data_IF_806761275596
#
_entry.id   IF_806761275596
#
_cell.length_a   1.000
_cell.length_b   1.000
_cell.length_c   1.000
_cell.angle_alpha   90.00
_cell.angle_beta   90.00
_cell.angle_gamma   90.00
#
_symmetry.space_group_name_H-M   'P 1'
#
loop_
_entity.id
_entity.type
_entity.pdbx_description
1 polymer ?
#
# COMPACT_ATOMS: atom_id res chain seq x y z
N UNK A 1 -0.29 12.87 -8.67
CA UNK A 1 1.12 13.90 -8.52
C UNK A 1 1.70 13.18 -10.07
N UNK A 2 3.15 12.74 -9.50
CA UNK A 2 3.83 11.95 -10.61
C UNK A 2 3.35 10.67 -11.09
N UNK A 3 4.23 10.02 -11.95
CA UNK A 3 3.31 9.06 -12.79
C UNK A 3 3.91 7.99 -11.69
N UNK A 4 2.49 6.94 -11.55
CA UNK A 4 2.63 5.50 -10.58
C UNK A 4 2.18 4.72 -11.91
N UNK A 5 1.07 4.89 -12.83
CA UNK A 5 0.71 3.52 -14.03
C UNK A 5 0.35 4.73 -14.60
N UNK A 6 1.09 4.46 -16.31
CA UNK A 6 0.71 5.11 -17.31
C UNK A 6 0.49 6.59 -17.05
N UNK A 7 -0.60 7.47 -17.81
CA UNK A 7 -0.44 8.96 -18.24
C UNK A 7 -1.60 10.13 -17.58
N UNK A 8 -2.09 9.02 -16.49
CA UNK A 8 -2.92 10.00 -15.58
C UNK A 8 -1.56 10.60 -14.57
N UNK A 9 -1.35 12.08 -14.25
CA UNK A 9 -0.88 12.40 -14.09
C UNK A 9 -0.80 14.16 -13.59
N UNK A 10 -0.70 14.47 -11.99
CA UNK A 10 -1.11 16.02 -12.10
C UNK A 10 -0.07 16.72 -11.50
N UNK A 11 0.83 17.06 -12.52
CA UNK A 11 2.40 17.65 -11.70
C UNK A 11 2.35 18.82 -11.28
N UNK A 12 1.92 19.76 -11.67
CA UNK A 12 1.79 21.00 -11.59
C UNK A 12 1.26 21.36 -9.73
N UNK A 13 1.34 22.41 -9.40
CA UNK A 13 0.77 23.12 -8.09
C UNK A 13 -0.98 23.53 -8.48
N UNK A 14 -0.73 24.41 -9.72
CA UNK A 14 -1.83 24.38 -9.92
C UNK A 14 -2.94 23.55 -10.38
N UNK A 15 -3.15 22.44 -10.32
CA UNK A 15 -3.53 21.28 -10.92
C UNK A 15 -4.04 20.41 -9.94
N UNK A 16 -3.00 20.15 -8.82
CA UNK A 16 -2.71 19.68 -7.57
C UNK A 16 -3.97 20.58 -6.56
N UNK A 17 -3.87 22.06 -6.66
CA UNK A 17 -4.62 23.00 -5.94
C UNK A 17 -5.98 23.18 -6.83
N UNK A 18 -6.18 22.55 -7.97
CA UNK A 18 -7.94 22.88 -8.29
C UNK A 18 -8.41 21.44 -7.93
N UNK A 19 -7.57 20.28 -7.14
CA UNK A 19 -8.31 19.33 -7.07
C UNK A 19 -8.45 19.42 -5.78
N UNK A 20 -7.48 19.74 -5.02
CA UNK A 20 -7.57 20.09 -3.41
C UNK A 20 -8.81 20.96 -3.15
N UNK A 21 -9.23 21.95 -3.59
CA UNK A 21 -9.94 22.96 -3.63
C UNK A 21 -11.22 22.74 -3.66
N UNK A 22 -11.29 21.72 -4.80
CA UNK A 22 -12.87 21.39 -4.79
C UNK A 22 -13.06 19.88 -4.57
N UNK A 23 -14.51 19.78 -4.17
CA UNK A 23 -15.67 18.71 -3.39
C UNK A 23 -15.46 18.77 -1.91
N UNK A 24 -15.43 17.59 -1.44
CA UNK A 24 -15.74 17.39 0.04
C UNK A 24 -14.88 16.19 0.90
N UNK A 25 -14.72 15.08 0.10
CA UNK A 25 -14.03 13.44 0.10
C UNK A 25 -12.87 13.81 0.80
N UNK A 26 -12.09 12.93 2.13
CA UNK A 26 -10.84 12.76 1.62
C UNK A 26 -10.22 12.71 0.11
N UNK A 27 -9.38 13.34 -0.51
CA UNK A 27 -8.34 12.49 -1.73
C UNK A 27 -7.52 12.16 -1.32
N UNK A 28 -7.28 10.80 -1.78
CA UNK A 28 -5.88 9.74 -1.93
C UNK A 28 -4.98 10.24 -2.91
N UNK A 29 -3.75 10.24 -2.54
CA UNK A 29 -2.90 10.62 -3.10
C UNK A 29 -1.49 9.88 -3.38
N UNK A 30 -0.79 9.61 -4.71
CA UNK A 30 0.25 8.78 -5.15
C UNK A 30 1.34 10.25 -5.02
N UNK A 31 2.02 9.93 -4.32
CA UNK A 31 2.72 11.37 -4.02
C UNK A 31 4.69 11.04 -4.26
N UNK A 32 4.63 11.32 -5.43
CA UNK A 32 6.13 11.47 -6.63
C UNK A 32 6.33 12.70 -7.36
N UNK A 33 7.78 13.58 -6.95
CA UNK A 33 7.88 14.70 -7.78
C UNK A 33 8.16 14.45 -9.18
N UNK A 34 7.13 14.55 -9.98
CA UNK A 34 7.36 13.86 -11.55
C UNK A 34 8.44 14.73 -12.28
N UNK A 35 8.95 16.27 -11.71
CA UNK A 35 10.00 17.08 -12.32
C UNK A 35 11.22 16.53 -11.67
N UNK A 36 11.45 16.29 -10.84
CA UNK A 36 12.37 15.57 -10.07
C UNK A 36 12.75 14.18 -10.39
N UNK A 37 11.92 13.38 -10.92
CA UNK A 37 11.85 12.19 -11.20
C UNK A 37 12.10 12.30 -13.07
N UNK A 38 11.89 13.29 -13.84
CA UNK A 38 12.12 13.36 -15.03
C UNK A 38 13.46 13.55 -14.97
N UNK A 39 14.12 14.39 -14.21
CA UNK A 39 15.48 14.83 -14.26
C UNK A 39 16.56 13.45 -13.48
N UNK A 40 16.36 12.69 -12.80
CA UNK A 40 17.03 12.04 -12.04
C UNK A 40 16.67 10.44 -13.00
N UNK A 41 15.72 10.15 -14.06
CA UNK A 41 15.66 9.56 -14.66
C UNK A 41 16.81 9.47 -15.97
N UNK A 42 17.25 11.58 -16.17
CA UNK A 42 17.99 11.35 -17.57
C UNK A 42 19.52 11.10 -16.76
N UNK A 43 19.71 11.73 -15.42
CA UNK A 43 21.14 11.88 -14.43
C UNK A 43 21.35 10.84 -14.02
N UNK A 44 20.45 10.15 -13.15
CA UNK A 44 20.61 8.92 -12.34
C UNK A 44 20.14 7.70 -13.15
N UNK A 45 19.36 7.38 -13.63
CA UNK A 45 19.16 5.98 -14.59
C UNK A 45 20.19 6.03 -15.97
N UNK A 46 19.45 7.29 -16.43
CA UNK A 46 20.44 7.11 -17.76
C UNK A 46 20.25 5.81 -18.88
N UNK A 47 20.91 4.84 -19.35
CA UNK A 47 20.59 3.76 -20.41
C UNK A 47 20.69 2.47 -19.33
N UNK A 48 20.59 2.43 -17.78
CA UNK A 48 20.97 1.62 -17.17
C UNK A 48 19.80 0.60 -17.52
N UNK A 49 20.01 -0.92 -17.13
CA UNK A 49 18.89 -1.56 -17.47
C UNK A 49 18.67 -2.76 -15.70
N UNK A 50 19.75 -2.13 -14.97
CA UNK A 50 20.16 -2.53 -13.68
C UNK A 50 18.36 -1.98 -13.05
N UNK A 51 17.51 -3.07 -12.78
CA UNK A 51 16.40 -2.88 -11.54
C UNK A 51 16.61 -2.20 -10.08
N UNK A 52 17.49 -2.23 -9.79
CA UNK A 52 18.37 -2.06 -8.44
C UNK A 52 18.48 -0.42 -8.48
N UNK A 53 18.15 0.06 -9.53
CA UNK A 53 18.51 1.94 -9.71
C UNK A 53 17.06 2.11 -9.59
N UNK A 54 15.96 1.42 -9.43
CA UNK A 54 14.87 1.85 -9.08
C UNK A 54 14.26 3.03 -8.05
N UNK A 55 15.14 2.57 -6.86
CA UNK A 55 15.17 2.97 -5.63
C UNK A 55 15.76 4.31 -5.75
N UNK A 56 16.75 4.52 -6.08
CA UNK A 56 17.75 5.62 -6.09
C UNK A 56 16.86 6.95 -7.73
N UNK A 57 16.75 6.58 -8.56
CA UNK A 57 16.08 7.48 -9.31
C UNK A 57 15.15 7.97 -8.86
N UNK A 58 14.18 7.02 -8.54
CA UNK A 58 12.56 7.22 -8.01
C UNK A 58 13.08 7.80 -6.42
N UNK A 59 14.07 8.93 -6.21
CA UNK A 59 14.62 9.08 -4.55
C UNK A 59 13.58 9.44 -4.05
N UNK A 60 13.82 9.36 -2.37
CA UNK A 60 12.81 9.76 -1.33
C UNK A 60 12.84 11.13 -1.35
N UNK A 61 13.27 12.42 -1.93
CA UNK A 61 13.79 14.05 -2.05
C UNK A 61 12.74 13.76 -3.11
N UNK A 62 11.80 13.05 -3.77
CA UNK A 62 11.09 13.59 -4.80
C UNK A 62 9.62 12.70 -4.58
N UNK A 63 9.36 11.79 -3.30
CA UNK A 63 8.50 11.69 -2.65
C UNK A 63 8.39 12.55 -1.75
N UNK A 64 9.16 12.89 -0.70
CA UNK A 64 9.11 14.36 0.11
C UNK A 64 8.55 15.43 -0.22
N UNK A 65 9.15 15.92 -1.70
CA UNK A 65 9.12 17.28 -2.38
C UNK A 65 7.45 17.01 -2.77
N UNK A 66 6.83 15.76 -3.27
CA UNK A 66 5.39 15.42 -3.56
C UNK A 66 4.67 15.76 -2.35
N UNK A 67 4.83 15.23 -1.17
CA UNK A 67 4.24 14.69 -0.08
C UNK A 67 3.90 16.37 0.56
N UNK A 68 5.35 17.26 0.87
CA UNK A 68 5.12 18.59 1.25
C UNK A 68 3.94 19.61 0.30
N UNK A 69 4.11 19.43 -0.96
CA UNK A 69 3.02 20.22 -1.73
C UNK A 69 1.93 20.01 -1.33
N UNK A 70 1.88 18.57 -1.63
CA UNK A 70 0.25 18.46 -1.51
C UNK A 70 -0.40 18.54 -0.14
N UNK A 71 0.86 18.66 1.04
CA UNK A 71 0.19 18.63 2.49
C UNK A 71 -0.23 20.63 2.88
N UNK A 72 0.71 21.07 2.19
CA UNK A 72 0.73 22.52 2.14
C UNK A 72 -0.50 22.97 1.42
N UNK A 73 -0.75 22.51 0.18
CA UNK A 73 -2.09 22.86 -0.34
C UNK A 73 -3.47 22.06 0.21
N UNK A 74 -3.11 21.35 1.31
CA UNK A 74 -4.26 20.74 1.92
C UNK A 74 -4.53 21.90 3.33
N UNK A 75 -3.59 22.09 3.71
CA UNK A 75 -3.55 23.45 5.33
C UNK A 75 -4.31 24.09 4.54
N UNK A 76 -3.31 25.15 3.41
CA UNK A 76 -4.35 26.25 2.31
C UNK A 76 -5.85 26.25 2.58
N UNK A 77 -6.52 25.30 1.54
CA UNK A 77 -7.83 25.24 1.77
C UNK A 77 -8.62 24.30 2.79
N UNK A 78 -7.40 24.13 4.02
CA UNK A 78 -8.55 23.31 5.06
C UNK A 78 -8.94 22.06 5.07
N UNK A 79 -8.18 21.40 3.99
CA UNK A 79 -8.86 19.95 3.62
C UNK A 79 -7.87 18.81 3.92
N UNK A 80 -8.37 18.20 4.01
CA UNK A 80 -7.93 16.79 4.36
C UNK A 80 -7.38 15.41 3.57
N UNK A 81 -6.10 14.87 3.04
CA UNK A 81 -5.88 14.00 2.23
C UNK A 81 -5.21 13.03 2.73
N UNK A 82 -5.33 11.85 2.15
CA UNK A 82 -4.47 10.85 2.14
C UNK A 82 -3.42 10.36 1.59
N UNK A 83 -2.54 10.30 1.77
CA UNK A 83 -1.33 10.08 1.54
C UNK A 83 -0.75 8.39 1.22
N UNK A 84 -0.66 7.90 0.00
CA UNK A 84 -0.99 6.41 -0.65
C UNK A 84 0.67 6.13 0.01
N UNK A 85 0.71 4.83 0.40
CA UNK A 85 1.62 4.02 -0.10
C UNK A 85 2.80 4.40 0.64
N UNK A 86 3.08 5.35 1.55
CA UNK A 86 4.54 6.04 2.25
C UNK A 86 5.93 4.95 2.38
N UNK A 87 6.85 5.92 1.92
CA UNK A 87 8.45 4.75 1.36
C UNK A 87 9.45 5.22 2.00
N UNK A 88 9.53 6.66 2.99
CA UNK A 88 10.33 7.43 3.43
C UNK A 88 10.34 7.24 4.92
N UNK A 89 11.29 7.73 5.39
CA UNK A 89 11.81 8.40 6.77
C UNK A 89 11.51 9.77 6.74
N UNK A 90 11.92 10.36 5.78
CA UNK A 90 11.91 11.97 6.04
C UNK A 90 10.24 12.28 5.62
N UNK A 91 9.49 11.41 4.66
CA UNK A 91 8.30 11.34 4.71
C UNK A 91 7.08 11.12 5.78
N UNK A 92 8.02 10.17 6.77
CA UNK A 92 7.51 9.69 7.98
C UNK A 92 7.20 11.19 8.92
N UNK A 93 8.36 11.76 9.26
CA UNK A 93 8.92 12.16 9.89
C UNK A 93 7.83 13.91 9.62
N UNK A 94 7.60 13.89 8.49
CA UNK A 94 7.06 15.33 7.89
C UNK A 94 5.81 14.96 8.49
N UNK A 95 4.84 14.20 8.06
CA UNK A 95 3.43 13.20 8.29
C UNK A 95 3.18 13.65 9.90
N UNK A 96 4.29 12.89 10.45
CA UNK A 96 3.87 13.12 11.72
C UNK A 96 3.51 14.03 12.64
N UNK A 97 4.33 15.30 12.06
CA UNK A 97 3.82 16.62 12.44
C UNK A 97 2.88 17.34 11.51
N UNK A 98 2.02 16.50 10.95
CA UNK A 98 0.97 17.64 9.67
C UNK A 98 -0.48 16.02 10.07
N UNK A 99 -0.34 15.62 11.02
CA UNK A 99 -1.84 14.86 11.14
C UNK A 99 -3.05 15.06 11.23
N UNK A 100 -2.88 16.41 11.23
CA UNK A 100 -4.42 17.29 11.56
C UNK A 100 -4.92 17.22 9.92
N UNK A 101 -3.58 17.40 8.75
CA UNK A 101 -4.25 17.57 7.37
C UNK A 101 -4.12 16.10 6.82
N UNK A 102 -3.46 15.72 7.35
CA UNK A 102 -2.92 14.23 6.00
C UNK A 102 -2.87 13.07 7.05
N UNK A 103 -3.54 11.62 6.26
CA UNK A 103 -3.53 10.57 6.92
C UNK A 103 -2.71 10.01 6.09
N UNK A 104 -1.81 9.03 6.80
CA UNK A 104 -0.58 8.19 6.32
C UNK A 104 -1.23 6.69 6.06
N UNK A 105 -0.65 6.00 4.82
CA UNK A 105 -0.87 4.59 4.58
C UNK A 105 0.74 3.91 4.40
N UNK A 106 0.98 3.11 4.66
CA UNK A 106 2.15 1.71 4.41
C UNK A 106 1.57 0.70 3.92
N UNK A 107 2.11 0.09 2.94
CA UNK A 107 1.84 -1.42 2.33
C UNK A 107 2.86 -2.62 3.30
N UNK A 108 1.95 -3.68 3.12
CA UNK A 108 2.99 -5.30 4.20
C UNK A 108 4.04 -5.59 2.77
N UNK A 109 4.61 -4.69 1.44
CA UNK A 109 5.58 -5.14 0.89
C UNK A 109 6.41 -4.20 1.57
N UNK A 110 6.75 -2.68 1.55
CA UNK A 110 7.59 -2.42 2.10
C UNK A 110 7.89 -2.36 3.50
N UNK A 111 6.83 -2.82 4.10
CA UNK A 111 7.46 -3.22 5.63
C UNK A 111 7.98 -4.74 5.84
N UNK A 112 7.81 -5.99 4.60
CA UNK A 112 8.30 -7.09 4.52
C UNK A 112 9.53 -6.88 3.46
N UNK A 113 9.72 -6.24 2.61
CA UNK A 113 11.01 -6.55 1.74
C UNK A 113 11.59 -4.98 1.81
N UNK A 114 12.98 -5.10 1.46
CA UNK A 114 13.97 -3.85 1.38
C UNK A 114 15.10 -3.91 0.45
N UNK A 115 15.86 -2.90 0.08
CA UNK A 115 16.49 -2.92 -0.70
C UNK A 115 17.76 -3.60 -0.20
N UNK A 116 19.21 -3.89 -0.71
CA UNK A 116 19.03 -4.18 -2.02
C UNK A 116 18.63 -5.49 -2.51
N UNK A 117 18.66 -6.26 -1.11
CA UNK A 117 17.83 -7.63 -1.29
C UNK A 117 16.81 -8.55 -2.09
N UNK A 118 15.70 -7.32 -2.18
CA UNK A 118 14.68 -7.72 -2.80
C UNK A 118 14.81 -7.70 -4.11
N UNK A 119 15.70 -6.69 -5.11
CA UNK A 119 16.20 -6.51 -6.14
C UNK A 119 16.73 -7.58 -6.91
N UNK A 120 18.22 -7.82 -5.81
CA UNK A 120 18.66 -8.76 -6.05
C UNK A 120 18.32 -10.51 -6.27
N UNK A 121 17.06 -10.81 -5.48
CA UNK A 121 16.40 -11.55 -5.45
C UNK A 121 15.66 -12.17 -6.14
N UNK A 122 14.60 -10.97 -6.82
CA UNK A 122 12.92 -10.91 -7.50
C UNK A 122 13.73 -10.35 -9.00
N UNK A 123 14.77 -9.47 -9.15
CA UNK A 123 14.63 -8.90 -10.01
C UNK A 123 13.54 -7.85 -10.19
N UNK A 124 12.79 -7.46 -11.56
CA UNK A 124 11.40 -6.69 -11.55
C UNK A 124 10.46 -6.52 -11.38
N UNK A 125 10.25 -8.49 -10.43
CA UNK A 125 9.50 -8.48 -9.79
C UNK A 125 8.92 -8.03 -8.61
N UNK A 126 9.95 -7.17 -8.01
CA UNK A 126 9.97 -5.85 -6.67
C UNK A 126 9.90 -5.15 -7.25
N UNK A 127 9.61 -4.46 -8.52
CA UNK A 127 9.81 -3.11 -9.28
C UNK A 127 8.07 -2.66 -8.68
N UNK A 128 7.56 -1.67 -8.02
CA UNK A 128 6.67 -1.17 -7.62
C UNK A 128 6.64 0.42 -7.46
N UNK A 129 5.97 1.04 -7.69
CA UNK A 129 5.48 2.52 -7.56
C UNK A 129 4.87 2.99 -5.78
N UNK A 130 5.34 4.08 -4.73
CA UNK A 130 7.18 4.20 -4.67
C UNK A 130 8.12 2.56 -4.76
N UNK A 131 9.22 3.00 -4.83
CA UNK A 131 9.83 1.80 -4.88
C UNK A 131 10.20 1.49 -3.25
N UNK A 132 10.15 0.12 -3.22
CA UNK A 132 10.86 -0.68 -2.25
C UNK A 132 12.36 -0.03 -1.72
N UNK A 133 12.51 0.64 -0.62
CA UNK A 133 13.87 1.06 -0.05
C UNK A 133 14.64 0.36 0.90
N UNK A 134 15.69 1.00 1.15
CA UNK A 134 16.70 0.37 1.96
C UNK A 134 15.73 0.38 3.38
N UNK A 135 17.28 -0.72 4.45
CA UNK A 135 16.68 -1.11 5.32
C UNK A 135 16.36 0.03 6.10
N UNK A 136 16.78 1.17 6.45
CA UNK A 136 16.96 2.08 7.26
C UNK A 136 15.62 2.74 6.69
N UNK A 137 14.61 2.86 6.20
CA UNK A 137 13.37 3.56 5.78
C UNK A 137 12.22 2.56 5.91
N UNK A 138 12.45 1.34 6.09
CA UNK A 138 11.53 0.11 6.07
C UNK A 138 11.76 0.13 8.12
N UNK A 139 12.89 0.12 8.55
CA UNK A 139 13.09 0.30 10.34
C UNK A 139 11.48 1.44 10.48
N UNK A 140 11.75 2.80 9.97
CA UNK A 140 11.58 3.95 10.04
C UNK A 140 9.89 3.72 10.14
N UNK A 141 9.27 2.98 8.72
CA UNK A 141 8.01 2.97 8.66
C UNK A 141 7.06 1.86 9.80
N UNK A 142 8.00 0.43 10.15
CA UNK A 142 8.24 -0.39 11.19
C UNK A 142 7.82 0.83 12.56
N UNK A 143 8.57 1.86 12.37
CA UNK A 143 8.54 3.02 14.15
C UNK A 143 7.11 3.53 14.04
N UNK A 144 6.88 4.11 12.63
CA UNK A 144 5.23 4.61 12.04
C UNK A 144 4.27 3.70 12.69
N UNK A 145 4.50 2.79 11.88
CA UNK A 145 3.18 1.64 12.43
C UNK A 145 3.01 1.84 13.75
N UNK A 146 3.99 1.60 15.16
CA UNK A 146 3.76 1.22 16.06
C UNK A 146 3.13 2.21 17.43
N UNK A 147 3.96 3.73 16.60
CA UNK A 147 3.53 5.01 17.46
C UNK A 147 2.39 5.69 16.79
N UNK A 148 1.48 4.79 16.16
CA UNK A 148 0.32 5.49 15.27
C UNK A 148 0.37 6.39 14.60
N UNK A 149 1.32 7.02 13.80
CA UNK A 149 1.35 7.90 13.43
C UNK A 149 0.76 7.10 11.53
N UNK A 150 0.97 5.92 11.52
CA UNK A 150 0.28 5.18 10.15
C UNK A 150 -1.07 4.78 10.43
N UNK A 151 -2.02 5.08 9.68
CA UNK A 151 -3.54 4.83 9.30
C UNK A 151 -4.14 3.59 9.22
N UNK A 152 -3.34 3.52 7.64
CA UNK A 152 -4.08 2.51 6.70
C UNK A 152 -3.11 1.67 6.31
N UNK A 153 -3.10 0.06 6.82
CA UNK A 153 -2.29 -0.98 6.21
C UNK A 153 -2.78 -1.53 4.45
N UNK A 154 -2.57 -1.16 3.50
CA UNK A 154 -3.05 -1.59 2.15
C UNK A 154 -2.06 -2.58 1.37
N UNK A 155 -2.53 -3.15 -0.06
CA UNK A 155 -1.80 -3.88 -0.27
C UNK A 155 -1.31 -3.25 -1.82
N UNK A 156 -2.04 -2.29 -2.30
CA UNK A 156 -1.65 -1.74 -3.35
C UNK A 156 -1.87 -2.64 -4.22
N UNK A 157 -2.66 -3.51 -4.65
CA UNK A 157 -2.27 -4.69 -5.59
C UNK A 157 -2.75 -4.43 -7.04
N UNK A 158 -1.49 -3.90 -7.38
CA UNK A 158 -1.44 -3.48 -9.69
C UNK A 158 -0.84 -4.64 -9.82
N UNK A 159 -1.23 -5.57 -10.15
CA UNK A 159 -0.88 -7.03 -10.22
C UNK A 159 -0.41 -7.02 -12.06
N UNK A 160 0.91 -7.25 -12.71
CA UNK A 160 1.35 -7.32 -14.06
C UNK A 160 1.32 -8.65 -14.54
N UNK A 161 1.56 -9.30 -15.74
CA UNK A 161 1.58 -10.87 -16.23
C UNK A 161 3.43 -11.17 -16.06
N UNK A 162 3.34 -12.59 -16.12
CA UNK A 162 5.13 -12.70 -15.48
C UNK A 162 5.66 -11.97 -16.86
N UNK A 163 4.98 -12.36 -18.26
CA UNK A 163 5.78 -12.08 -19.43
C UNK A 163 5.72 -10.21 -19.38
N UNK A 164 4.68 -9.61 -18.92
CA UNK A 164 5.08 -8.28 -18.57
C UNK A 164 6.04 -7.71 -17.78
N UNK A 165 6.31 -8.65 -16.84
CA UNK A 165 7.58 -7.78 -16.01
C UNK A 165 8.31 -8.99 -16.18
N UNK A 166 8.72 -9.57 -17.62
CA UNK A 166 10.18 -9.92 -18.00
C UNK A 166 10.69 -9.51 -18.70
N UNK A 167 10.03 -8.04 -19.57
CA UNK A 167 10.49 -7.39 -19.93
C UNK A 167 12.18 -6.70 -19.24
N UNK A 168 12.72 -6.18 -20.30
CA UNK A 168 13.80 -5.53 -19.83
C UNK A 168 13.60 -4.30 -18.71
N UNK A 169 14.28 -4.13 -17.72
CA UNK A 169 14.20 -2.29 -17.34
C UNK A 169 14.83 -1.52 -17.74
N UNK A 170 14.13 -0.12 -17.96
CA UNK A 170 13.14 0.11 -17.32
C UNK A 170 11.66 0.25 -17.94
N UNK A 171 11.79 -0.79 -18.80
CA UNK A 171 10.34 -1.45 -20.23
C UNK A 171 9.16 -1.95 -19.19
N UNK A 172 9.90 -3.27 -18.25
CA UNK A 172 9.04 -3.49 -17.79
C UNK A 172 8.00 -3.05 -16.63
N UNK A 173 6.57 -3.37 -15.93
CA UNK A 173 5.77 -2.55 -16.02
C UNK A 173 6.23 -2.39 -14.01
N UNK A 174 5.72 -1.26 -13.62
CA UNK A 174 5.76 -0.99 -12.03
C UNK A 174 4.35 -1.95 -11.15
N UNK A 175 4.32 -2.37 -10.20
CA UNK A 175 3.22 -2.97 -9.59
C UNK A 175 3.74 -4.93 -9.03
N UNK A 176 2.76 -4.93 -8.15
CA UNK A 176 2.96 -6.61 -7.46
C UNK A 176 1.33 -6.14 -7.17
N UNK A 177 1.32 -7.98 -7.28
CA UNK A 177 -0.05 -8.73 -6.78
C UNK A 177 0.58 -8.70 -5.43
N UNK A 178 -0.73 -8.48 -4.75
CA UNK A 178 -0.52 -7.82 -3.06
C UNK A 178 -2.02 -8.34 -1.83
N UNK A 179 -2.62 -8.58 -2.22
CA UNK A 179 -4.51 -8.27 -1.92
C UNK A 179 -4.59 -10.01 -1.50
N UNK A 180 -4.14 -10.91 -1.65
CA UNK A 180 -4.18 -12.27 -1.34
C UNK A 180 -3.51 -12.80 -0.04
N UNK A 181 -1.83 -11.54 -0.43
CA UNK A 181 -1.02 -12.55 0.83
C UNK A 181 -0.54 -11.23 1.66
N UNK A 182 -1.47 -10.17 1.87
CA UNK A 182 -1.72 -9.55 2.91
C UNK A 182 -1.75 -9.43 4.09
N UNK A 183 -2.66 -10.55 4.23
CA UNK A 183 -3.13 -10.97 5.36
C UNK A 183 -2.16 -12.29 6.07
N UNK A 184 -1.51 -12.96 5.04
CA UNK A 184 -0.86 -14.22 5.98
C UNK A 184 0.04 -13.58 6.30
N UNK A 185 0.93 -12.53 5.75
CA UNK A 185 2.32 -12.01 5.51
C UNK A 185 1.71 -10.73 6.84
N UNK A 186 1.08 -10.67 7.22
CA UNK A 186 1.00 -9.32 8.15
C UNK A 186 0.55 -9.96 9.55
N UNK A 187 -0.37 -11.09 9.76
CA UNK A 187 0.01 -12.29 10.61
C UNK A 187 1.20 -12.89 10.82
N UNK A 188 1.78 -13.46 10.41
CA UNK A 188 3.38 -13.60 10.32
C UNK A 188 4.53 -12.72 11.00
N UNK A 189 3.95 -10.83 10.92
CA UNK A 189 4.34 -9.75 11.27
C UNK A 189 4.39 -9.93 12.36
N UNK A 190 2.51 -10.19 13.32
CA UNK A 190 2.51 -10.51 14.68
C UNK A 190 2.97 -11.33 15.33
N UNK A 191 2.85 -13.07 14.81
CA UNK A 191 3.85 -13.56 15.12
C UNK A 191 5.82 -13.82 15.94
N UNK A 192 6.26 -12.62 14.89
CA UNK A 192 7.09 -12.48 15.20
C UNK A 192 7.44 -10.77 16.08
N UNK A 193 6.20 -10.61 16.62
CA UNK A 193 6.43 -9.12 17.69
C UNK A 193 6.62 -8.01 16.94
N UNK A 194 6.61 -8.06 15.56
CA UNK A 194 6.33 -6.98 14.75
C UNK A 194 5.86 -5.61 15.32
N UNK A 195 4.24 -6.31 15.85
CA UNK A 195 2.83 -5.04 15.80
C UNK A 195 2.38 -5.96 16.77
N UNK A 196 1.28 -5.31 17.47
CA UNK A 196 -0.21 -6.39 18.16
C UNK A 196 -0.40 -6.91 17.07
N UNK A 197 -1.98 -7.79 17.60
CA UNK A 197 -3.23 -7.80 16.59
C UNK A 197 -4.05 -7.16 16.58
N UNK A 198 -4.09 -5.93 17.68
CA UNK A 198 -5.22 -4.91 17.73
C UNK A 198 -4.85 -3.82 16.72
N UNK A 199 -3.45 -3.80 16.80
CA UNK A 199 -2.90 -2.77 15.88
C UNK A 199 -2.98 -2.92 14.67
N UNK A 200 -2.69 -4.58 14.24
CA UNK A 200 -3.01 -4.97 12.81
C UNK A 200 -4.75 -4.76 12.67
N UNK A 201 -5.63 -4.90 13.39
CA UNK A 201 -6.86 -4.89 13.09
C UNK A 201 -7.49 -3.44 12.93
N UNK A 202 -6.75 -2.34 13.48
CA UNK A 202 -6.82 -1.01 13.39
C UNK A 202 -6.58 -0.77 11.96
N UNK A 203 -5.29 -0.94 11.65
CA UNK A 203 -4.68 -0.52 10.44
C UNK A 203 -5.61 -0.77 9.33
N UNK A 204 -5.98 -2.10 9.08
CA UNK A 204 -6.80 -2.78 7.84
C UNK A 204 -8.59 -2.64 8.10
N UNK A 205 -9.04 -2.51 9.05
CA UNK A 205 -10.43 -1.90 9.79
C UNK A 205 -10.97 -1.18 9.77
N UNK A 206 -10.71 -0.47 10.85
CA UNK A 206 -10.98 0.80 12.19
C UNK A 206 -10.49 1.95 10.75
N UNK A 207 -8.67 1.71 10.58
CA UNK A 207 -8.56 3.22 9.68
C UNK A 207 -9.03 3.19 8.76
N UNK A 208 -9.44 2.26 7.47
CA UNK A 208 -10.09 2.96 6.59
C UNK A 208 -11.32 3.40 6.89
N UNK A 209 -12.49 2.70 7.97
CA UNK A 209 -13.60 3.20 7.96
C UNK A 209 -13.55 4.47 8.46
N UNK A 210 -12.63 4.79 9.58
CA UNK A 210 -12.28 6.25 9.57
C UNK A 210 -11.81 7.43 9.00
N UNK A 211 -10.67 6.78 8.29
CA UNK A 211 -10.59 8.01 7.09
C UNK A 211 -11.12 8.25 6.11
N UNK A 212 -12.24 6.86 5.37
CA UNK A 212 -12.73 6.79 4.27
C UNK A 212 -14.30 7.58 4.75
N UNK A 213 -14.74 7.11 6.12
CA UNK A 213 -16.13 7.55 6.30
C UNK A 213 -17.07 6.19 5.89
N UNK A 214 -16.16 4.70 5.66
CA UNK A 214 -16.68 3.84 5.36
C UNK A 214 -18.26 3.83 6.30
N UNK A 215 -19.50 3.54 5.42
CA UNK A 215 -20.86 3.25 6.52
C UNK A 215 -20.51 1.40 6.65
N UNK A 216 -20.69 1.37 7.92
CA UNK A 216 -21.28 0.14 8.52
C UNK A 216 -20.56 -1.22 8.31
N UNK A 217 -19.02 -0.78 8.34
CA UNK A 217 -18.27 -1.59 8.18
C UNK A 217 -17.00 -1.21 9.12
N UNK A 218 -15.92 -2.33 9.18
CA UNK A 218 -14.50 -2.22 9.64
C UNK A 218 -14.82 -2.15 11.31
N UNK A 219 -16.13 -2.47 11.66
CA UNK A 219 -16.00 -3.08 13.68
C UNK A 219 -17.14 -4.03 13.37
N UNK A 220 -17.12 -4.91 14.37
CA UNK A 220 -18.21 -5.62 15.10
C UNK A 220 -18.83 -4.89 16.02
N UNK A 221 -20.13 -4.33 15.16
CA UNK A 221 -21.00 -3.96 16.29
C UNK A 221 -22.43 -3.90 15.81
N UNK A 222 -23.09 -4.00 16.91
CA UNK A 222 -24.99 -3.88 16.31
C UNK A 222 -25.55 -2.99 15.21
N UNK A 223 -25.88 -3.43 14.04
CA UNK A 223 -25.88 -2.43 13.21
C UNK A 223 -25.01 -2.05 12.13
N UNK A 224 -23.80 -2.60 12.46
CA UNK A 224 -22.65 -2.78 11.50
C UNK A 224 -22.83 -4.37 10.31
N UNK A 225 -22.53 -4.60 9.21
CA UNK A 225 -22.36 -5.66 8.21
C UNK A 225 -21.76 -6.82 8.92
N UNK A 226 -22.28 -8.04 8.62
CA UNK A 226 -21.20 -9.21 9.48
C UNK A 226 -20.48 -9.53 8.48
N UNK A 227 -19.43 -8.90 8.53
CA UNK A 227 -18.25 -8.71 7.82
C UNK A 227 -16.79 -9.45 8.01
N UNK A 228 -16.72 -10.46 8.54
CA UNK A 228 -15.79 -11.18 9.63
C UNK A 228 -14.94 -12.12 8.72
N UNK A 229 -13.61 -11.75 8.99
CA UNK A 229 -12.45 -12.76 8.79
C UNK A 229 -12.29 -13.39 10.02
N UNK A 230 -11.61 -14.64 9.96
CA UNK A 230 -11.54 -15.79 10.86
C UNK A 230 -9.95 -16.56 10.68
N UNK A 231 -8.95 -16.33 11.79
CA UNK A 231 -7.66 -16.25 11.69
C UNK A 231 -7.45 -17.03 12.30
N UNK A 232 -6.36 -18.21 11.70
CA UNK A 232 -5.51 -19.33 12.97
C UNK A 232 -4.37 -18.25 13.22
N UNK A 233 -3.73 -18.39 14.31
CA UNK A 233 -2.38 -17.55 14.32
C UNK A 233 -1.49 -18.66 14.53
N UNK A 234 -1.80 -20.14 14.98
CA UNK A 234 -1.00 -21.05 15.07
C UNK A 234 -0.49 -21.79 13.59
N UNK A 235 -1.36 -21.78 12.55
CA UNK A 235 -1.58 -22.87 11.14
C UNK A 235 -0.11 -22.12 10.82
N UNK A 236 0.73 -23.23 9.98
CA UNK A 236 2.22 -22.63 9.62
C UNK A 236 1.37 -22.91 8.54
N UNK A 237 2.22 -21.99 7.13
CA UNK A 237 1.97 -22.47 5.21
C UNK A 237 3.00 -21.98 4.67
N UNK A 238 3.04 -22.49 3.72
CA UNK A 238 3.76 -21.32 2.40
C UNK A 238 2.93 -21.32 1.64
N UNK A 239 3.68 -19.88 1.64
CA UNK A 239 2.76 -18.79 0.37
C UNK A 239 3.42 -19.41 -0.65
N UNK A 240 2.72 -19.36 -2.10
CA UNK A 240 3.19 -20.22 -3.58
C UNK A 240 2.42 -19.45 -4.60
N UNK A 241 3.04 -19.48 -5.63
CA UNK A 241 2.51 -19.12 -6.90
C UNK A 241 0.96 -20.01 -7.33
N UNK A 242 1.19 -21.25 -6.73
CA UNK A 242 -0.12 -21.82 -7.31
C UNK A 242 -1.01 -21.80 -6.38
N UNK A 243 -1.39 -21.19 -5.39
CA UNK A 243 -2.24 -20.79 -4.15
C UNK A 243 -2.70 -19.38 -4.77
N UNK A 244 -1.93 -18.48 -5.73
CA UNK A 244 -3.02 -17.27 -6.37
C UNK A 244 -4.06 -17.49 -7.13
N UNK A 245 -5.21 -16.89 -6.72
CA UNK A 245 -5.86 -16.54 -7.55
C UNK A 245 -6.33 -15.25 -8.14
N UNK A 246 -5.41 -14.32 -8.06
CA UNK A 246 -5.00 -13.14 -9.30
C UNK A 246 -4.74 -13.73 -10.57
N UNK A 247 -5.18 -13.20 -11.26
CA UNK A 247 -4.85 -13.58 -12.96
C UNK A 247 -3.59 -13.76 -13.15
N UNK A 248 -2.95 -13.15 -12.46
CA UNK A 248 -1.46 -13.20 -13.01
C UNK A 248 -0.72 -14.27 -12.45
N UNK A 249 -1.20 -14.38 -11.32
CA UNK A 249 -0.72 -16.38 -10.89
C UNK A 249 0.69 -16.59 -9.85
N UNK A 250 0.90 -14.89 -9.77
CA UNK A 250 2.21 -15.01 -9.10
C UNK A 250 2.39 -13.78 -8.18
N UNK A 251 3.55 -14.31 -6.77
CA UNK A 251 3.61 -13.31 -6.03
C UNK A 251 4.86 -13.17 -5.41
N UNK A 252 5.42 -11.92 -5.17
CA UNK A 252 6.42 -11.66 -4.63
C UNK A 252 7.06 -12.17 -3.53
N UNK A 253 6.14 -12.69 -2.59
CA UNK A 253 6.41 -13.71 -1.24
C UNK A 253 6.31 -15.48 -1.77
N UNK A 254 6.56 -15.68 -3.03
CA UNK A 254 6.77 -17.10 -3.32
C UNK A 254 7.62 -17.64 -2.44
N UNK A 255 7.59 -19.19 -2.20
CA UNK A 255 8.38 -19.37 -1.19
C UNK A 255 8.03 -19.22 0.74
N UNK A 256 7.44 -18.37 0.97
CA UNK A 256 7.63 -17.44 2.52
C UNK A 256 6.80 -18.68 3.09
N UNK A 257 7.63 -19.18 3.81
CA UNK A 257 6.89 -19.39 5.23
C UNK A 257 6.55 -19.34 6.20
N UNK A 258 4.85 -18.51 6.44
CA UNK A 258 4.34 -18.02 7.20
C UNK A 258 4.08 -19.04 8.07
N UNK A 259 3.42 -18.04 9.50
CA UNK A 259 2.57 -18.03 11.14
C UNK A 259 1.40 -17.53 11.00
N UNK A 260 0.62 -17.89 11.14
CA UNK A 260 -1.09 -16.83 11.08
C UNK A 260 -1.60 -17.22 9.23
N UNK A 261 -2.99 -18.01 9.63
CA UNK A 261 -3.76 -17.70 8.26
C UNK A 261 -4.97 -17.49 8.19
N UNK A 262 -5.61 -17.11 7.44
CA UNK A 262 -7.27 -16.47 7.13
C UNK A 262 -7.77 -18.52 7.27
N UNK A 263 -8.70 -18.55 8.08
CA UNK A 263 -9.51 -20.00 7.49
C UNK A 263 -10.91 -19.49 7.35
N UNK A 264 -11.36 -18.73 7.64
CA UNK A 264 -12.82 -17.97 6.98
C UNK A 264 -12.90 -16.73 6.65
N UNK A 265 -13.67 -16.24 5.71
CA UNK A 265 -14.49 -14.74 5.63
C UNK A 265 -16.07 -14.92 5.51
N UNK A 266 -16.68 -13.92 5.51
CA UNK A 266 -18.22 -14.06 5.90
C UNK A 266 -18.07 -12.01 5.31
N UNK A 267 -18.90 -12.35 4.33
CA UNK A 267 -19.68 -10.76 3.97
C UNK A 267 -21.33 -11.06 3.92
N UNK A 268 -21.46 -9.79 5.11
CA UNK A 268 -22.82 -9.49 5.10
C UNK A 268 -23.57 -11.20 5.48
N UNK A 269 -22.72 -11.86 6.62
CA UNK A 269 -23.14 -12.87 7.53
C UNK A 269 -22.95 -13.83 6.25
N UNK A 270 -23.05 -14.47 5.55
CA UNK A 270 -22.71 -15.49 4.66
C UNK A 270 -20.89 -15.46 4.52
N UNK A 271 -20.73 -16.86 4.32
CA UNK A 271 -19.38 -17.45 4.12
C UNK A 271 -19.08 -17.22 2.33
N UNK A 272 -17.94 -16.42 2.41
CA UNK A 272 -17.41 -16.28 1.02
C UNK A 272 -15.75 -17.02 0.81
N UNK A 273 -15.26 -17.41 1.80
CA UNK A 273 -14.52 -18.26 1.69
C UNK A 273 -14.10 -19.22 2.75
N UNK A 274 -13.67 -20.50 3.34
CA UNK A 274 -13.48 -21.59 3.96
C UNK A 274 -12.19 -22.29 3.88
N UNK A 275 -10.94 -22.41 4.37
CA UNK A 275 -10.06 -23.26 4.38
C UNK A 275 -9.30 -23.24 3.27
N UNK A 276 -9.29 -22.42 2.41
CA UNK A 276 -9.18 -21.28 1.37
C UNK A 276 -10.21 -22.22 -0.49
N UNK A 277 -11.09 -22.91 0.13
CA UNK A 277 -11.95 -23.35 -1.13
C UNK A 277 -12.73 -21.48 -0.92
N UNK A 278 -13.61 -20.88 -2.16
CA UNK A 278 -13.91 -20.05 -2.49
C UNK A 278 -15.27 -20.20 -3.05
N UNK A 279 -16.39 -19.64 -2.17
CA UNK A 279 -17.62 -19.61 -2.68
C UNK A 279 -18.14 -18.37 -3.62
N UNK A 280 -19.57 -18.44 -3.58
CA UNK A 280 -20.31 -17.49 -4.52
C UNK A 280 -19.82 -16.04 -4.21
N UNK A 281 -19.20 -15.06 -4.87
CA UNK A 281 -18.87 -13.63 -4.99
C UNK A 281 -20.45 -13.34 -4.89
N UNK A 282 -20.50 -12.57 -3.34
CA UNK A 282 -21.44 -11.64 -3.42
C UNK A 282 -21.17 -10.55 -2.94
N UNK A 283 -19.97 -9.79 -3.46
CA UNK A 283 -19.44 -8.39 -3.34
C UNK A 283 -20.18 -7.67 -3.67
N UNK A 284 -20.74 -6.20 -3.17
CA UNK A 284 -21.38 -4.95 -3.41
C UNK A 284 -20.85 -3.72 -2.86
N UNK A 285 -20.66 -2.61 -4.31
CA UNK A 285 -19.94 -1.26 -3.82
C UNK A 285 -20.09 -0.79 -2.22
N UNK A 286 -18.85 -0.40 -1.96
CA UNK A 286 -18.92 0.70 -0.47
C UNK A 286 -19.60 1.32 0.10
N UNK A 287 -20.36 1.99 0.59
CA UNK A 287 -21.37 3.08 0.72
C UNK A 287 -20.35 4.18 1.45
N UNK A 288 -20.68 5.83 1.29
CA UNK A 288 -19.80 6.42 2.41
C UNK A 288 -20.54 7.13 2.98
N UNK A 289 -20.80 7.74 4.30
CA UNK A 289 -21.42 8.72 4.95
C UNK A 289 -21.62 9.98 4.44
N UNK A 290 -20.68 10.10 3.56
CA UNK A 290 -21.21 11.51 2.90
C UNK A 290 -21.79 11.68 1.27
N UNK A 291 -22.10 10.22 1.01
CA UNK A 291 -23.08 9.81 0.15
C UNK A 291 -24.22 9.36 0.18
N UNK A 292 -25.12 9.38 1.67
CA UNK A 292 -26.05 8.88 1.74
C UNK A 292 -26.99 10.32 2.29
#
# INVERSE_FOLDING_TARGET
VGASTGDLITPSDEEIEAVISNGRRVIAVHAEDQYMMDENKKEILGDSTDVSMHCIWRSPESCLSATTRVVELAKKHKRRVHILHITTTEEMDYLKKNKEYASVEVLANHLSLHAPECYERLGTLAQQNPPIREKHHQDALWNAVNDGTVDILASDHAPHTLDEKAQIYPSSPSGTPGVQTLVPVMLNHVNKKKLSLERLVDLWSHGPHRIHKIHNKGQLKIGYDGDITLVDLKKEMTITNAQQKSKTGWTPFDGLKVKGWPVMTMIRGNVVMREDELFEPIGQPVQFKETM
#
